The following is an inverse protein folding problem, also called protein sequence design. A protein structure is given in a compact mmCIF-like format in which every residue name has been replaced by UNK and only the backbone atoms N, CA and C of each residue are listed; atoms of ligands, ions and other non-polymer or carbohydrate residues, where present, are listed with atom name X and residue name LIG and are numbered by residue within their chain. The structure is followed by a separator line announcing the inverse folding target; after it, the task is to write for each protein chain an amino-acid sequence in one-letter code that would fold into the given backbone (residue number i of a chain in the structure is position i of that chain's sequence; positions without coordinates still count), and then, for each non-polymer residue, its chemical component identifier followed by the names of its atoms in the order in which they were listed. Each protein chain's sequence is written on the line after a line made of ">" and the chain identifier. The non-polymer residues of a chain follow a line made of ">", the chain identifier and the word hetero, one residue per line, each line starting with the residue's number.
data_IF_271354629228
#
_entry.id   IF_271354629228
#
_cell.length_a   1.000
_cell.length_b   1.000
_cell.length_c   1.000
_cell.angle_alpha   90.00
_cell.angle_beta   90.00
_cell.angle_gamma   90.00
#
_symmetry.space_group_name_H-M   'P 1'
#
loop_
_entity.id
_entity.type
_entity.pdbx_description
1 polymer ?
#
# COMPACT_ATOMS: atom_id res chain seq x y z
N UNK A 1 -3.62 8.69 -21.77
CA UNK A 1 -2.37 8.04 -21.47
C UNK A 1 -1.82 6.92 -21.94
N UNK A 2 -0.39 7.18 -22.30
CA UNK A 2 -0.48 5.64 -22.46
C UNK A 2 0.39 4.48 -21.74
N UNK A 3 0.15 3.37 -21.45
CA UNK A 3 0.92 2.56 -20.66
C UNK A 3 2.22 2.99 -20.41
N UNK A 4 3.31 3.29 -20.93
CA UNK A 4 4.37 3.41 -21.15
C UNK A 4 4.85 4.48 -19.95
N UNK A 5 4.05 5.23 -20.06
CA UNK A 5 4.11 6.93 -19.51
C UNK A 5 3.99 6.13 -17.84
N UNK A 6 2.79 5.37 -18.09
CA UNK A 6 2.34 4.70 -16.34
C UNK A 6 3.34 4.09 -15.71
N UNK A 7 3.95 3.14 -16.67
CA UNK A 7 4.72 2.30 -15.68
C UNK A 7 6.00 2.80 -15.72
N UNK A 8 6.46 3.86 -16.28
CA UNK A 8 7.61 4.84 -15.88
C UNK A 8 7.26 5.60 -14.20
N UNK A 9 6.43 5.99 -14.18
CA UNK A 9 5.42 6.54 -13.24
C UNK A 9 5.81 5.58 -12.05
N UNK A 10 4.87 4.13 -12.09
CA UNK A 10 5.09 3.31 -11.98
C UNK A 10 6.35 2.54 -10.96
N UNK A 11 7.49 2.37 -11.76
CA UNK A 11 8.99 2.23 -11.41
C UNK A 11 9.45 3.31 -10.42
N UNK A 12 9.03 4.05 -10.61
CA UNK A 12 9.49 5.20 -9.71
C UNK A 12 8.06 5.91 -8.39
N UNK A 13 7.47 4.86 -8.02
CA UNK A 13 6.87 4.90 -7.14
C UNK A 13 7.94 5.12 -5.56
N UNK A 14 7.62 6.23 -4.76
CA UNK A 14 8.25 5.63 -3.46
C UNK A 14 8.16 4.89 -2.67
N UNK A 15 9.01 4.89 -1.73
CA UNK A 15 8.79 3.47 -0.80
C UNK A 15 7.18 3.13 -0.07
N UNK A 16 7.87 4.97 0.32
CA UNK A 16 6.29 5.40 1.19
C UNK A 16 4.96 4.47 0.60
N UNK A 17 4.49 4.66 -0.52
CA UNK A 17 3.50 4.11 -1.45
C UNK A 17 3.29 2.93 -1.22
N UNK A 18 4.56 1.97 -1.43
CA UNK A 18 3.96 0.15 -1.21
C UNK A 18 3.55 -0.09 0.19
N UNK A 19 4.40 1.13 1.09
CA UNK A 19 3.93 1.20 2.59
C UNK A 19 2.75 0.76 2.87
N UNK A 20 2.42 2.35 2.35
CA UNK A 20 0.47 2.57 2.58
C UNK A 20 -0.18 1.84 1.97
N UNK A 21 0.06 1.32 0.72
CA UNK A 21 -0.66 0.04 0.10
C UNK A 21 -1.29 -1.30 0.61
N UNK A 22 -0.18 -1.58 1.56
CA UNK A 22 -0.17 -2.58 2.44
C UNK A 22 -0.92 -2.78 3.66
N UNK A 23 -0.51 -1.46 3.86
CA UNK A 23 -1.67 -1.20 5.19
C UNK A 23 -3.21 -0.50 5.06
N UNK A 24 -3.57 -0.12 3.28
CA UNK A 24 -4.65 0.16 3.47
C UNK A 24 -5.51 -1.01 2.91
N UNK A 25 -4.84 -2.31 2.02
CA UNK A 25 -5.52 -3.60 1.57
C UNK A 25 -5.38 -4.29 2.87
N UNK A 26 -4.92 -3.87 3.55
CA UNK A 26 -5.19 -5.60 5.56
C UNK A 26 -6.08 -4.92 6.01
N UNK A 27 -6.12 -3.46 6.10
CA UNK A 27 -7.57 -2.62 6.46
C UNK A 27 -9.04 -3.81 6.27
N UNK A 28 -9.18 -4.05 5.04
CA UNK A 28 -10.29 -4.84 4.53
C UNK A 28 -10.57 -6.18 5.39
N UNK A 29 -8.91 -7.22 5.14
CA UNK A 29 -8.80 -8.40 5.45
C UNK A 29 -7.23 -8.54 5.88
N UNK A 30 -7.28 -9.69 5.82
CA UNK A 30 -5.74 -10.23 6.00
C UNK A 30 -5.32 -10.82 4.46
N UNK A 31 -4.00 -10.87 3.99
CA UNK A 31 -3.45 -11.07 3.18
C UNK A 31 -2.19 -11.78 2.95
N UNK A 32 -2.34 -12.95 2.32
CA UNK A 32 -0.89 -13.31 1.97
C UNK A 32 0.12 -12.13 1.24
N UNK A 33 1.63 -12.88 0.90
CA UNK A 33 2.36 -12.05 0.28
C UNK A 33 1.90 -11.91 -1.15
N UNK A 34 1.48 -13.47 -1.89
CA UNK A 34 1.03 -13.44 -3.06
C UNK A 34 -0.52 -12.80 -3.41
N UNK A 35 -1.20 -12.78 -2.69
CA UNK A 35 -2.62 -12.04 -2.38
C UNK A 35 -2.52 -10.33 -2.67
N UNK A 36 -1.30 -10.15 -1.85
CA UNK A 36 -0.83 -8.46 -1.83
C UNK A 36 -0.85 -8.14 -3.25
N UNK A 37 0.18 -8.76 -3.74
CA UNK A 37 1.03 -8.63 -5.17
C UNK A 37 0.07 -8.97 -6.45
N UNK A 38 -0.96 -9.80 -6.28
CA UNK A 38 -2.11 -10.03 -6.74
C UNK A 38 -3.15 -8.49 -7.31
N UNK A 39 -3.10 -8.58 -5.86
CA UNK A 39 -4.40 -7.31 -5.36
C UNK A 39 -3.82 -5.88 -6.44
N UNK A 40 -2.23 -5.84 -6.13
CA UNK A 40 -1.60 -4.22 -6.92
C UNK A 40 -1.90 -4.47 -8.11
N UNK A 41 -1.36 -5.62 -8.61
CA UNK A 41 -1.59 -5.76 -10.12
C UNK A 41 -3.06 -5.57 -10.79
N UNK A 42 -3.70 -6.38 -10.02
CA UNK A 42 -5.72 -6.08 -10.46
C UNK A 42 -5.86 -4.99 -10.14
N UNK A 43 -5.77 -3.92 -8.62
CA UNK A 43 -5.97 -2.22 -8.66
C UNK A 43 -5.96 -1.47 -9.66
N UNK A 44 -4.29 -1.77 -10.32
CA UNK A 44 -3.83 -1.04 -11.37
C UNK A 44 -4.00 -0.97 -12.53
N UNK A 45 -4.79 -2.04 -12.92
CA UNK A 45 -5.20 -2.36 -14.31
C UNK A 45 -3.84 -3.04 -15.29
N UNK A 46 -3.20 -3.63 -14.13
CA UNK A 46 -1.79 -4.67 -14.88
C UNK A 46 -0.69 -3.29 -14.66
N UNK A 47 -0.97 -1.83 -14.39
CA UNK A 47 0.43 -1.00 -14.47
C UNK A 47 1.36 -1.23 -13.47
N UNK A 48 0.99 -1.73 -12.79
CA UNK A 48 1.97 -1.82 -11.21
C UNK A 48 2.03 -3.19 -10.44
N UNK A 49 3.02 -3.52 -11.05
CA UNK A 49 3.66 -5.14 -11.02
C UNK A 49 4.70 -5.51 -10.11
N UNK A 50 4.52 -4.92 -8.58
CA UNK A 50 5.29 -4.68 -7.31
C UNK A 50 5.82 -6.55 -7.56
N UNK A 51 7.11 -6.80 -7.49
CA UNK A 51 8.44 -8.28 -6.98
C UNK A 51 7.96 -8.43 -5.80
N UNK A 52 8.38 -9.65 -5.88
CA UNK A 52 8.61 -10.50 -4.33
C UNK A 52 9.35 -10.10 -3.73
N UNK A 53 10.30 -9.52 -4.30
CA UNK A 53 11.40 -8.62 -3.75
C UNK A 53 11.14 -7.63 -3.20
N UNK A 54 10.36 -6.78 -3.29
CA UNK A 54 10.07 -5.81 -2.81
C UNK A 54 9.03 -5.39 -1.62
N UNK A 55 8.03 -6.94 -1.95
CA UNK A 55 7.25 -6.78 -0.80
C UNK A 55 7.19 -7.42 -0.24
N UNK A 56 8.26 -8.91 0.31
CA UNK A 56 8.59 -9.76 0.96
C UNK A 56 9.50 -9.26 2.36
N UNK A 57 10.98 -8.34 1.64
CA UNK A 57 11.43 -7.05 3.12
C UNK A 57 10.36 -6.37 2.85
N UNK A 58 9.97 -5.36 2.97
CA UNK A 58 8.78 -4.84 3.43
C UNK A 58 7.70 -5.28 4.45
N UNK A 59 7.21 -6.16 4.11
CA UNK A 59 6.36 -7.15 5.17
C UNK A 59 7.04 -7.47 6.48
N UNK A 60 8.46 -7.97 6.42
CA UNK A 60 9.13 -8.25 7.40
C UNK A 60 9.72 -6.68 8.21
N UNK A 61 9.70 -5.45 7.57
CA UNK A 61 9.66 -4.55 8.28
C UNK A 61 8.57 -4.00 8.82
N UNK A 62 7.42 -4.33 8.45
CA UNK A 62 6.04 -3.90 9.06
C UNK A 62 5.70 -4.93 10.19
N UNK A 63 6.55 -5.82 10.22
CA UNK A 63 6.40 -7.02 11.42
C UNK A 63 7.23 -6.61 12.31
N UNK A 64 8.54 -5.85 12.08
CA UNK A 64 9.73 -5.56 12.81
C UNK A 64 9.19 -4.22 13.54
N UNK A 65 8.29 -3.41 12.85
CA UNK A 65 7.89 -1.99 13.84
C UNK A 65 6.29 -2.88 14.57
N UNK A 66 5.96 -4.14 14.64
CA UNK A 66 4.34 -4.20 14.87
C UNK A 66 3.42 -3.88 14.56
N UNK A 67 3.49 -3.58 13.25
CA UNK A 67 2.33 -2.78 12.33
C UNK A 67 1.04 -3.87 11.99
N UNK A 68 1.81 -5.12 11.39
CA UNK A 68 1.15 -6.54 11.02
C UNK A 68 1.45 -7.44 11.96
N UNK A 69 1.09 -8.53 11.82
CA UNK A 69 1.21 -9.79 12.63
C UNK A 69 1.27 -11.30 11.05
N UNK A 70 1.28 -12.20 11.36
CA UNK A 70 1.29 -13.16 10.74
C UNK A 70 0.76 -14.00 11.14
N UNK A 71 -0.48 -14.35 10.75
CA UNK A 71 -1.28 -15.83 11.03
C UNK A 71 -0.03 -17.29 10.49
N UNK A 72 -0.55 -18.30 11.24
CA UNK A 72 -0.42 -19.98 10.63
C UNK A 72 -0.69 -20.30 9.60
N UNK A 73 -1.76 -19.88 9.26
CA UNK A 73 -1.56 -19.89 7.53
C UNK A 73 -1.28 -18.82 6.74
N UNK A 74 -0.45 -18.23 7.31
CA UNK A 74 1.09 -16.64 6.40
C UNK A 74 -0.38 -15.78 5.93
N UNK A 75 -1.20 -15.70 6.54
CA UNK A 75 -1.90 -14.49 5.74
C UNK A 75 -1.16 -13.39 7.31
N UNK A 76 -1.37 -12.40 6.46
CA UNK A 76 -0.68 -10.79 7.61
C UNK A 76 -1.88 -10.63 8.03
N UNK A 77 -1.85 -9.76 9.24
CA UNK A 77 -2.96 -9.18 9.49
C UNK A 77 -2.91 -7.60 10.21
N UNK A 78 -3.26 -6.93 10.48
CA UNK A 78 -3.17 -5.52 11.00
C UNK A 78 -2.92 -5.96 12.63
N UNK A 79 -2.11 -5.24 13.35
CA UNK A 79 -2.16 -5.43 14.98
C UNK A 79 -2.91 -3.60 15.03
N UNK A 80 -3.34 -3.48 16.39
CA UNK A 80 -3.95 -2.11 16.88
C UNK A 80 -3.04 -1.08 16.56
N UNK A 81 -1.60 -1.22 16.81
CA UNK A 81 -0.63 -0.36 16.35
C UNK A 81 -1.16 0.32 14.99
N UNK A 82 -1.46 -0.97 13.78
CA UNK A 82 -1.35 -1.03 12.36
C UNK A 82 -2.12 0.13 11.96
N UNK A 83 -3.55 -0.41 12.83
CA UNK A 83 -4.60 -0.02 12.07
C UNK A 83 -5.14 1.58 12.54
N UNK A 84 -4.52 1.76 13.77
CA UNK A 84 -4.34 3.43 14.22
C UNK A 84 -3.60 4.18 13.52
N UNK A 85 -2.09 3.54 12.60
CA UNK A 85 -1.00 3.93 11.83
C UNK A 85 -2.18 4.66 10.50
N UNK A 86 -2.73 3.07 9.92
CA UNK A 86 -3.49 3.26 8.73
C UNK A 86 -4.48 4.48 8.81
N UNK A 87 -5.26 4.58 10.20
CA UNK A 87 -6.58 6.10 10.12
C UNK A 87 -5.79 7.34 10.05
N UNK A 88 -4.06 7.47 10.76
CA UNK A 88 -3.81 8.58 11.06
C UNK A 88 -3.56 8.90 9.22
N UNK A 89 -2.52 8.12 8.68
CA UNK A 89 -2.21 7.98 7.29
C UNK A 89 -3.50 8.55 6.08
N UNK A 90 -4.65 8.17 6.33
CA UNK A 90 -5.76 8.26 5.74
C UNK A 90 -5.84 9.95 6.32
N UNK A 91 -6.14 10.26 7.29
CA UNK A 91 -6.46 11.66 7.61
C UNK A 91 -5.57 12.67 7.03
N UNK A 92 -4.16 12.35 6.74
CA UNK A 92 -3.52 12.93 6.29
C UNK A 92 -3.69 12.82 5.12
N UNK A 93 -4.19 12.13 4.03
CA UNK A 93 -4.45 11.96 2.65
C UNK A 93 -5.38 12.90 2.45
N UNK A 94 -6.50 12.62 3.40
CA UNK A 94 -7.65 13.58 3.11
C UNK A 94 -6.90 15.13 3.32
N UNK A 95 -6.56 15.51 4.40
CA UNK A 95 -6.29 16.95 4.05
C UNK A 95 -5.53 17.53 2.96
N UNK A 96 -4.37 16.68 2.28
CA UNK A 96 -3.77 17.08 1.28
C UNK A 96 -4.64 16.94 -0.16
N UNK A 97 -5.78 16.10 -0.26
CA UNK A 97 -6.72 15.93 -1.17
C UNK A 97 -7.56 17.02 -1.32
N UNK A 98 -8.21 17.66 -0.48
CA UNK A 98 -8.92 18.91 0.20
C UNK A 98 -7.96 20.15 -0.35
N UNK A 99 -6.86 20.30 0.07
CA UNK A 99 -5.86 21.23 -0.69
C UNK A 99 -5.60 21.27 -2.20
N UNK A 100 -5.37 20.22 -2.39
CA UNK A 100 -5.62 19.77 -3.91
C UNK A 100 -6.68 20.63 -4.98
N UNK A 101 -7.93 19.94 -4.36
CA UNK A 101 -9.17 20.04 -4.89
C UNK A 101 -9.13 22.10 -4.53
N UNK A 102 -8.67 22.72 -3.83
CA UNK A 102 -8.94 23.91 -4.22
C UNK A 102 -7.82 24.83 -4.53
N UNK A 103 -6.73 24.32 -5.06
CA UNK A 103 -5.96 24.70 -5.72
C UNK A 103 -6.17 24.46 -7.11
N UNK A 104 -6.71 23.11 -7.73
CA UNK A 104 -7.02 23.05 -8.90
C UNK A 104 -8.52 23.29 -9.60
N UNK A 105 -9.08 23.52 -8.20
CA UNK A 105 -10.73 24.61 -8.92
C UNK A 105 -10.21 26.43 -9.11
N UNK A 106 -9.09 26.85 -9.43
CA UNK A 106 -8.89 28.19 -9.41
C UNK A 106 -8.61 28.15 -11.25
#
# INVERSE_FOLDING_TARGET
>A
MDSEWFQRVGSSVPRGFSRYFILELLKEKGCTGKEIIDRAVEQSNGIWKPSPGLIYPLLGRLLDEGLIEESKDGRYQLTLKGSETAQDIDKVNEIVKKQLDVLFRL
#
